data_IF_724211168721
#
_entry.id   IF_724211168721
#
_cell.length_a   1.000
_cell.length_b   1.000
_cell.length_c   1.000
_cell.angle_alpha   90.00
_cell.angle_beta   90.00
_cell.angle_gamma   90.00
#
_symmetry.space_group_name_H-M   'P 1'
#
loop_
_entity.id
_entity.type
_entity.pdbx_description
1 polymer ?
#
# COMPACT_ATOMS: atom_id res chain seq x y z
N UNK A 1 -2.13 -26.56 12.50
CA UNK A 1 -1.53 -26.64 11.44
C UNK A 1 -0.44 -25.47 11.62
N UNK A 2 0.44 -24.49 12.21
CA UNK A 2 0.90 -23.46 12.37
C UNK A 2 1.53 -23.09 11.19
N UNK A 3 1.20 -22.14 10.26
CA UNK A 3 2.19 -21.63 8.98
C UNK A 3 3.02 -20.63 9.87
N UNK A 4 4.49 -21.42 10.00
CA UNK A 4 5.73 -20.58 10.11
C UNK A 4 5.41 -19.44 9.09
N UNK A 5 4.65 -17.87 8.80
CA UNK A 5 5.28 -17.25 8.27
C UNK A 5 6.49 -17.29 8.09
N UNK A 6 7.26 -17.35 6.85
CA UNK A 6 8.68 -17.20 6.84
C UNK A 6 9.01 -15.81 6.82
N UNK A 7 10.19 -15.17 7.02
CA UNK A 7 10.78 -13.93 6.88
C UNK A 7 10.29 -13.65 5.03
N UNK A 8 10.24 -14.46 4.64
CA UNK A 8 10.30 -13.63 2.76
C UNK A 8 8.87 -13.23 2.84
N UNK A 9 7.80 -13.73 2.50
CA UNK A 9 6.45 -12.89 2.23
C UNK A 9 6.47 -11.31 2.52
N UNK A 10 6.56 -10.91 3.87
CA UNK A 10 6.64 -9.64 3.98
C UNK A 10 8.28 -8.63 3.19
N UNK A 11 8.56 -9.16 3.05
CA UNK A 11 9.72 -8.70 2.23
C UNK A 11 9.46 -8.46 0.53
N UNK A 12 8.60 -9.55 0.02
CA UNK A 12 8.11 -9.33 -1.02
C UNK A 12 6.99 -8.79 -1.19
N UNK A 13 6.54 -8.00 -0.17
CA UNK A 13 4.87 -7.26 -0.04
C UNK A 13 5.71 -5.81 -0.24
N UNK A 14 7.17 -5.61 0.35
CA UNK A 14 7.75 -4.52 0.45
C UNK A 14 8.21 -4.11 -0.60
N UNK A 15 8.65 -5.19 -1.52
CA UNK A 15 9.05 -5.21 -3.32
C UNK A 15 8.08 -4.62 -3.99
N UNK A 16 7.02 -5.46 -4.10
CA UNK A 16 6.12 -5.08 -5.04
C UNK A 16 5.13 -3.76 -4.75
N UNK A 17 5.09 -3.45 -3.23
CA UNK A 17 4.52 -2.11 -2.99
C UNK A 17 5.55 -0.85 -3.44
N UNK A 18 7.06 -1.23 -3.14
CA UNK A 18 8.00 -0.73 -3.13
C UNK A 18 8.24 0.06 -5.08
N UNK A 19 8.12 -1.07 -5.86
CA UNK A 19 8.15 -1.24 -7.52
C UNK A 19 6.87 -0.42 -7.86
N UNK A 20 5.65 -0.48 -7.12
CA UNK A 20 4.42 0.39 -7.77
C UNK A 20 4.74 1.35 -7.46
N UNK A 21 4.90 1.74 -6.40
CA UNK A 21 5.29 3.29 -6.11
C UNK A 21 6.01 4.01 -6.94
N UNK A 22 7.43 3.35 -7.32
CA UNK A 22 7.82 3.73 -8.39
C UNK A 22 7.34 3.79 -9.67
N UNK A 23 6.37 3.02 -10.60
CA UNK A 23 5.57 3.13 -11.50
C UNK A 23 4.86 4.33 -11.54
N UNK A 24 4.28 4.39 -10.57
CA UNK A 24 3.60 5.20 -10.63
C UNK A 24 3.88 7.04 -9.72
N UNK A 25 5.29 6.70 -9.64
CA UNK A 25 6.00 8.59 -9.35
C UNK A 25 5.63 8.56 -8.06
N UNK A 26 4.95 7.88 -7.31
CA UNK A 26 5.09 8.08 -5.64
C UNK A 26 5.72 7.46 -4.81
N UNK A 27 6.05 8.39 -3.53
CA UNK A 27 6.95 7.95 -2.38
C UNK A 27 6.25 7.09 -1.57
N UNK A 28 7.08 5.98 -1.19
CA UNK A 28 6.39 4.92 -0.05
C UNK A 28 7.10 5.14 1.44
N UNK A 29 6.40 5.35 2.23
CA UNK A 29 6.92 5.38 3.90
C UNK A 29 5.54 4.15 4.74
N UNK A 30 7.11 3.27 5.35
CA UNK A 30 6.51 2.04 5.90
C UNK A 30 6.64 2.13 7.22
N UNK A 31 5.83 2.00 7.62
CA UNK A 31 6.01 2.16 9.25
C UNK A 31 5.58 0.87 10.10
N UNK A 32 5.89 0.53 11.37
CA UNK A 32 4.99 -0.71 12.31
C UNK A 32 6.23 -2.39 11.66
N UNK A 33 6.76 -3.37 12.37
CA UNK A 33 7.05 -4.38 12.71
C UNK A 33 6.22 -5.76 12.03
N UNK A 34 5.70 -5.90 12.81
CA UNK A 34 4.50 -7.16 12.65
C UNK A 34 3.04 -6.89 12.18
N UNK A 35 3.07 -5.87 12.25
CA UNK A 35 1.41 -5.03 12.13
C UNK A 35 2.32 -3.44 10.67
N UNK A 36 2.55 -4.33 9.32
CA UNK A 36 2.83 -2.45 8.36
C UNK A 36 1.85 -2.02 8.28
N UNK A 37 2.66 -1.14 7.95
CA UNK A 37 1.43 0.34 7.25
C UNK A 37 2.50 1.11 6.39
N UNK A 38 1.88 0.94 5.68
CA UNK A 38 2.59 1.32 3.78
C UNK A 38 1.40 2.70 3.28
N UNK A 39 2.31 4.13 3.90
CA UNK A 39 2.11 5.30 3.52
C UNK A 39 2.08 5.76 1.91
N UNK A 40 1.35 6.11 1.02
CA UNK A 40 2.09 6.28 -0.02
C UNK A 40 1.53 7.52 -0.73
N UNK A 41 2.47 8.39 -0.47
CA UNK A 41 2.73 9.86 -0.74
C UNK A 41 3.21 10.48 -2.42
N UNK A 42 2.21 11.41 -2.92
CA UNK A 42 3.14 12.55 -3.72
C UNK A 42 3.76 13.44 -3.09
N UNK A 43 5.19 13.67 -3.64
CA UNK A 43 6.05 14.61 -3.28
C UNK A 43 4.99 16.10 -3.58
N UNK A 44 6.00 16.79 -3.16
CA UNK A 44 5.67 18.01 -2.70
C UNK A 44 6.00 18.55 -3.88
N UNK A 45 5.86 19.82 -4.77
CA UNK A 45 6.34 20.67 -5.43
C UNK A 45 6.65 21.54 -5.21
N UNK A 46 6.88 22.97 -6.00
CA UNK A 46 7.44 23.64 -5.56
C UNK A 46 6.83 24.88 -4.81
N UNK A 47 5.57 24.62 -5.41
CA UNK A 47 4.33 24.95 -4.72
C UNK A 47 3.70 24.60 -3.36
N UNK A 48 3.87 23.31 -2.81
CA UNK A 48 3.49 22.75 -1.69
C UNK A 48 4.78 21.93 -1.49
N UNK A 49 5.74 22.10 -0.57
CA UNK A 49 6.65 22.14 -0.47
C UNK A 49 6.06 20.33 0.91
N UNK A 50 5.02 20.02 1.13
CA UNK A 50 5.12 19.06 2.07
C UNK A 50 4.57 17.75 1.30
N UNK A 51 4.73 16.84 1.21
CA UNK A 51 4.22 15.51 0.61
C UNK A 51 2.88 15.18 1.33
N UNK A 52 2.34 15.05 0.23
CA UNK A 52 0.47 14.69 0.66
C UNK A 52 0.29 13.04 0.55
N UNK A 53 -0.24 12.98 1.88
CA UNK A 53 -0.51 11.20 1.28
C UNK A 53 -1.74 11.17 0.62
N UNK A 54 -1.56 10.38 -0.09
CA UNK A 54 -2.49 10.12 -1.84
C UNK A 54 -3.50 8.59 -1.23
N UNK A 55 -2.55 7.74 -0.63
CA UNK A 55 -3.34 6.36 -0.24
C UNK A 55 -2.60 5.87 1.05
N UNK A 56 -3.26 4.58 1.92
CA UNK A 56 -2.40 4.35 2.80
C UNK A 56 -2.46 2.32 2.96
N UNK A 57 -1.85 1.36 2.66
CA UNK A 57 -2.74 0.33 2.83
C UNK A 57 -2.11 -0.37 4.37
N UNK A 58 -3.36 -0.86 4.69
CA UNK A 58 -3.28 -1.71 6.11
C UNK A 58 -3.80 -3.16 5.56
N UNK A 59 -2.26 -3.43 5.65
CA UNK A 59 -1.81 -5.28 5.23
C UNK A 59 -2.15 -5.84 6.74
N UNK A 60 -3.03 -6.61 7.08
CA UNK A 60 -3.51 -7.68 7.84
C UNK A 60 -2.54 -8.94 6.95
N UNK A 61 -1.41 -9.42 7.32
CA UNK A 61 -0.33 -10.38 6.96
C UNK A 61 -1.38 -11.09 5.74
N UNK A 62 -1.32 -11.58 4.95
CA UNK A 62 -1.56 -11.97 4.10
C UNK A 62 -3.42 -12.49 3.53
N UNK A 63 -4.40 -11.75 4.74
CA UNK A 63 -5.55 -12.57 5.18
C UNK A 63 -6.45 -11.52 4.35
N UNK A 64 -6.47 -10.44 4.74
CA UNK A 64 -7.13 -9.43 4.01
C UNK A 64 -5.96 -8.12 3.43
N UNK A 65 -6.14 -7.62 2.21
CA UNK A 65 -5.85 -6.36 2.05
C UNK A 65 -6.65 -4.85 1.89
N UNK A 66 -6.49 -4.56 2.70
CA UNK A 66 -7.22 -3.35 2.91
C UNK A 66 -6.64 -2.33 2.18
N UNK A 67 -6.65 -1.46 1.12
CA UNK A 67 -6.28 -0.13 0.78
C UNK A 67 -7.09 1.01 0.76
N UNK A 68 -6.70 2.20 1.57
CA UNK A 68 -7.52 3.13 1.62
C UNK A 68 -6.92 4.28 0.93
N UNK A 69 -7.83 4.68 0.12
CA UNK A 69 -7.62 5.80 -1.08
C UNK A 69 -7.94 7.23 -0.64
N UNK A 70 -7.26 8.22 -0.04
CA UNK A 70 -7.44 9.82 0.10
C UNK A 70 -7.55 10.53 -0.76
N UNK A 71 -7.46 10.86 -2.17
CA UNK A 71 -6.90 11.18 -3.36
C UNK A 71 -7.16 10.75 -4.42
N UNK A 72 -7.60 11.14 -5.30
CA UNK A 72 -7.94 10.65 -6.73
C UNK A 72 -6.51 10.41 -7.22
N UNK A 73 -5.40 10.76 -6.96
CA UNK A 73 -4.06 10.59 -7.26
C UNK A 73 -3.68 9.27 -6.71
N UNK A 74 -3.96 8.53 -6.14
CA UNK A 74 -3.75 7.47 -5.52
C UNK A 74 -4.84 6.13 -5.72
N UNK A 75 -5.78 6.49 -6.80
CA UNK A 75 -6.72 5.57 -7.36
C UNK A 75 -6.00 4.36 -7.89
N UNK A 76 -5.54 4.93 -8.77
CA UNK A 76 -4.72 4.21 -10.22
C UNK A 76 -3.83 3.06 -8.89
N UNK A 77 -2.94 3.68 -8.38
CA UNK A 77 -2.01 2.96 -7.76
C UNK A 77 -2.78 1.79 -7.01
N UNK A 78 -3.63 2.09 -6.08
CA UNK A 78 -4.37 1.65 -5.21
C UNK A 78 -5.52 0.30 -5.73
N UNK A 79 -5.73 0.46 -7.00
CA UNK A 79 -6.10 -0.95 -8.38
C UNK A 79 -4.86 -1.76 -8.42
N UNK A 80 -3.89 -1.18 -8.83
CA UNK A 80 -2.78 -2.29 -9.20
C UNK A 80 -2.63 -3.00 -8.10
N UNK A 81 -2.35 -2.56 -7.00
CA UNK A 81 -2.16 -3.08 -5.42
C UNK A 81 -3.47 -4.02 -5.51
N UNK A 82 -4.35 -3.78 -5.78
CA UNK A 82 -5.34 -4.74 -5.41
C UNK A 82 -4.82 -5.70 -6.54
N UNK A 83 -4.59 -6.08 -7.05
CA UNK A 83 -4.78 -6.63 -8.24
C UNK A 83 -3.38 -7.71 -8.01
N UNK A 84 -2.32 -6.97 -8.11
CA UNK A 84 -1.20 -8.15 -7.11
C UNK A 84 -1.29 -8.36 -6.14
N UNK A 85 -1.62 -8.25 -4.93
CA UNK A 85 -2.64 -8.97 -4.06
C UNK A 85 -3.07 -9.82 -3.98
N UNK A 86 -4.19 -9.77 -4.92
CA UNK A 86 -4.82 -11.36 -5.50
C UNK A 86 -4.34 -12.23 -6.44
N UNK A 87 -3.19 -11.79 -7.36
CA UNK A 87 -2.71 -12.52 -8.12
C UNK A 87 -1.41 -13.25 -7.09
N UNK A 88 -0.63 -12.45 -6.69
CA UNK A 88 0.95 -12.91 -6.21
C UNK A 88 0.63 -13.55 -4.78
N UNK A 89 -0.37 -13.03 -3.96
CA UNK A 89 -0.46 -13.24 -2.21
C UNK A 89 -1.89 -14.30 -2.12
N UNK A 90 -2.73 -14.41 -3.33
CA UNK A 90 -3.70 -15.28 -3.19
C UNK A 90 -4.39 -14.87 -2.49
N UNK A 91 -4.94 -13.02 -1.90
CA UNK A 91 -5.89 -12.55 -1.07
C UNK A 91 -7.16 -13.17 -2.02
N UNK A 92 -7.67 -13.12 -1.53
CA UNK A 92 -9.52 -13.69 -2.21
C UNK A 92 -10.03 -12.16 -2.68
N UNK A 93 -9.78 -11.19 -2.49
CA UNK A 93 -10.53 -9.98 -2.67
C UNK A 93 -10.04 -8.86 -1.92
N UNK A 94 -9.42 -7.86 -2.79
CA UNK A 94 -8.21 -6.62 -2.17
C UNK A 94 -9.62 -5.94 -1.97
N UNK A 95 -9.69 -5.17 -0.70
CA UNK A 95 -10.97 -4.23 -0.55
C UNK A 95 -9.93 -2.72 -0.79
N UNK A 96 -10.54 -1.88 -1.99
CA UNK A 96 -9.78 -0.60 -2.27
C UNK A 96 -10.81 0.17 -1.65
N UNK A 97 -10.80 1.29 -0.20
CA UNK A 97 -11.80 2.24 0.28
C UNK A 97 -11.16 3.49 -0.08
N UNK A 98 -12.37 4.34 -0.76
CA UNK A 98 -12.27 5.94 -1.05
C UNK A 98 -12.93 6.20 0.34
N UNK A 99 -11.60 7.08 1.63
CA UNK A 99 -11.97 7.66 2.28
C UNK A 99 -11.34 8.90 2.45
N UNK A 100 -11.92 9.66 3.47
CA UNK A 100 -11.61 11.28 3.34
C UNK A 100 -9.95 11.14 4.55
N UNK A 101 -8.86 12.22 3.75
CA UNK A 101 -7.84 12.23 4.17
C UNK A 101 -7.67 12.23 6.08
N UNK A 102 -6.95 11.63 7.06
CA UNK A 102 -7.38 11.72 8.06
C UNK A 102 -6.49 12.95 8.49
N UNK A 103 -6.93 14.01 10.06
CA UNK A 103 -7.26 15.16 10.29
C UNK A 103 -5.72 15.05 10.54
#
# INVERSE_FOLDING_TARGET
MVKTQGPNEYDRLDEMIQRLCGEHGLRLEVSGWTRKTYDVLVEGGSRTPRSELVARIESFATTSGEVRVFDDRGAAFATDVGAALESDFGVAEAIVLRVPRPE
#
